data_IF_736460088603
#
_entry.id   IF_736460088603
#
_cell.length_a   1.000
_cell.length_b   1.000
_cell.length_c   1.000
_cell.angle_alpha   90.00
_cell.angle_beta   90.00
_cell.angle_gamma   90.00
#
_symmetry.space_group_name_H-M   'P 1'
#
loop_
_entity.id
_entity.type
_entity.pdbx_description
1 polymer ?
#
# COMPACT_ATOMS: atom_id res chain seq x y z
N UNK A 1 -33.22 -0.09 -8.77
CA UNK A 1 -31.93 -0.56 -8.94
C UNK A 1 -30.90 0.36 -9.38
N UNK A 2 -30.14 1.15 -8.85
CA UNK A 2 -28.96 1.86 -8.82
C UNK A 2 -27.85 0.90 -9.69
N UNK A 3 -28.12 2.12 -10.96
CA UNK A 3 -27.21 1.59 -12.18
C UNK A 3 -25.87 2.22 -11.70
N UNK A 4 -24.88 1.43 -11.40
CA UNK A 4 -23.19 1.49 -10.53
C UNK A 4 -22.57 2.09 -12.07
N UNK A 5 -22.39 3.34 -12.20
CA UNK A 5 -21.32 2.98 -13.53
C UNK A 5 -20.03 3.45 -12.80
N UNK A 6 -18.93 2.51 -13.27
CA UNK A 6 -17.33 2.63 -13.41
C UNK A 6 -16.74 4.13 -13.56
N UNK A 7 -16.42 4.32 -12.46
CA UNK A 7 -16.22 6.42 -13.15
C UNK A 7 -15.20 6.01 -14.04
N UNK A 8 -14.05 5.00 -14.45
CA UNK A 8 -13.19 4.71 -15.08
C UNK A 8 -13.52 3.70 -16.48
N UNK A 9 -12.80 4.20 -17.37
CA UNK A 9 -12.63 3.26 -18.59
C UNK A 9 -11.42 2.68 -18.50
N UNK A 10 -11.05 1.40 -18.09
CA UNK A 10 -10.01 0.69 -18.18
C UNK A 10 -9.74 0.56 -19.49
N UNK A 11 -8.16 1.11 -19.62
CA UNK A 11 -7.26 0.67 -21.34
C UNK A 11 -6.57 -0.27 -20.95
N UNK A 12 -6.12 -1.46 -20.98
CA UNK A 12 -5.39 -2.88 -20.76
C UNK A 12 -3.83 -2.46 -21.75
N UNK A 13 -3.20 -2.60 -20.70
CA UNK A 13 -1.64 -2.36 -20.72
C UNK A 13 -1.16 -2.96 -22.17
N UNK A 14 -1.02 -2.34 -23.11
CA UNK A 14 -0.26 -2.79 -24.29
C UNK A 14 0.66 -4.08 -23.87
N UNK A 15 1.02 -5.23 -24.83
CA UNK A 15 2.09 -6.03 -24.95
C UNK A 15 3.11 -5.32 -25.76
N UNK A 16 3.30 -4.57 -26.81
CA UNK A 16 4.48 -3.83 -27.55
C UNK A 16 4.20 -2.66 -26.97
N UNK A 17 5.67 -2.20 -27.12
CA UNK A 17 5.79 -0.79 -26.94
C UNK A 17 6.04 -0.43 -28.40
N UNK A 18 5.30 0.78 -28.47
CA UNK A 18 5.67 1.36 -30.04
C UNK A 18 7.02 2.19 -30.00
N UNK A 19 8.36 1.59 -31.23
CA UNK A 19 9.38 2.38 -31.31
C UNK A 19 9.79 2.83 -32.86
N UNK A 20 9.37 3.71 -32.60
CA UNK A 20 9.53 4.47 -34.36
C UNK A 20 10.88 3.83 -34.64
N UNK A 21 11.09 3.66 -36.13
CA UNK A 21 11.74 3.20 -36.55
C UNK A 21 13.25 4.04 -36.50
N UNK A 22 12.99 5.43 -36.37
CA UNK A 22 14.08 6.41 -36.56
C UNK A 22 14.34 6.48 -34.81
N UNK A 23 14.03 5.77 -33.99
CA UNK A 23 14.13 6.00 -32.12
C UNK A 23 15.48 5.66 -32.21
N UNK A 24 16.50 5.33 -32.57
CA UNK A 24 17.62 4.52 -32.65
C UNK A 24 18.47 6.01 -33.04
N UNK A 25 18.09 6.63 -33.75
CA UNK A 25 19.14 7.63 -34.89
C UNK A 25 18.93 9.06 -34.02
N UNK A 26 17.85 9.37 -33.09
CA UNK A 26 17.22 9.94 -32.23
C UNK A 26 18.85 10.79 -31.48
N UNK A 27 19.27 11.85 -31.95
CA UNK A 27 20.97 12.81 -31.22
C UNK A 27 20.50 13.61 -30.98
N UNK A 28 20.86 14.57 -30.16
CA UNK A 28 21.21 16.32 -29.50
C UNK A 28 21.93 16.88 -30.65
N UNK A 29 22.99 16.01 -31.00
CA UNK A 29 24.34 16.46 -31.59
C UNK A 29 24.18 16.64 -33.11
N UNK A 30 23.48 15.79 -33.71
CA UNK A 30 23.22 15.65 -35.13
C UNK A 30 21.75 16.03 -35.47
N UNK A 31 21.29 16.95 -36.36
CA UNK A 31 19.82 17.09 -37.04
C UNK A 31 20.05 16.09 -37.35
N UNK A 32 17.93 15.39 -38.16
CA UNK A 32 18.13 14.52 -39.36
C UNK A 32 17.87 15.40 -40.43
N UNK A 33 18.83 14.74 -41.70
CA UNK A 33 18.88 15.20 -43.25
C UNK A 33 17.46 15.64 -43.46
N UNK A 34 16.23 15.30 -43.37
CA UNK A 34 15.33 15.55 -43.78
C UNK A 34 14.08 16.16 -41.98
N UNK A 35 14.63 16.43 -41.60
CA UNK A 35 13.83 16.95 -40.32
C UNK A 35 13.39 18.12 -40.24
N UNK A 36 12.29 18.37 -40.49
CA UNK A 36 11.75 19.87 -40.08
C UNK A 36 11.41 20.87 -38.70
N UNK A 37 11.85 21.76 -38.91
CA UNK A 37 11.62 22.47 -37.29
C UNK A 37 10.97 23.71 -37.91
N UNK A 38 9.83 23.93 -36.59
CA UNK A 38 8.93 25.36 -37.25
C UNK A 38 8.57 25.36 -35.50
N UNK A 39 7.20 26.85 -35.90
CA UNK A 39 6.23 26.71 -34.70
C UNK A 39 4.71 26.65 -35.37
N UNK A 40 3.98 25.90 -35.03
CA UNK A 40 2.74 25.54 -34.73
C UNK A 40 1.78 26.40 -33.79
N UNK A 41 1.06 27.58 -34.03
CA UNK A 41 0.14 28.48 -33.49
C UNK A 41 -0.83 27.63 -33.47
N UNK A 42 -1.67 27.94 -32.63
CA UNK A 42 -3.10 27.13 -32.09
C UNK A 42 -3.91 27.68 -31.62
N UNK A 43 -5.23 28.08 -31.24
CA UNK A 43 -6.24 28.60 -30.41
C UNK A 43 -6.87 27.20 -29.71
N UNK A 44 -7.07 27.25 -28.20
CA UNK A 44 -7.76 26.61 -27.55
C UNK A 44 -9.15 26.79 -27.36
N UNK A 45 -10.10 26.24 -27.68
CA UNK A 45 -11.32 26.78 -27.47
C UNK A 45 -12.00 25.53 -26.08
N UNK A 46 -12.42 25.79 -24.83
CA UNK A 46 -13.16 25.18 -23.98
C UNK A 46 -14.60 24.88 -24.21
N UNK A 47 -14.64 23.38 -24.87
CA UNK A 47 -16.16 23.27 -24.95
C UNK A 47 -17.17 23.03 -23.48
N UNK A 48 -16.20 22.84 -22.09
CA UNK A 48 -16.58 22.38 -21.16
C UNK A 48 -15.92 23.57 -20.16
N UNK A 49 -16.23 24.29 -18.80
CA UNK A 49 -15.94 24.68 -18.02
C UNK A 49 -14.74 23.75 -17.37
N UNK A 50 -13.04 24.86 -17.52
CA UNK A 50 -12.01 24.09 -17.46
C UNK A 50 -11.48 24.47 -15.85
N UNK A 51 -10.91 24.10 -15.43
CA UNK A 51 -9.52 24.52 -14.23
C UNK A 51 -8.28 23.85 -14.16
N UNK A 52 -7.19 24.83 -15.01
CA UNK A 52 -5.91 24.40 -14.67
C UNK A 52 -5.41 24.74 -13.49
N UNK A 53 -5.46 24.49 -12.09
CA UNK A 53 -5.09 24.51 -10.93
C UNK A 53 -3.68 24.43 -10.97
N UNK A 54 -3.33 25.71 -10.17
CA UNK A 54 -2.27 25.96 -9.59
C UNK A 54 -2.01 26.54 -8.02
N UNK A 55 -2.58 27.04 -7.77
CA UNK A 55 -2.67 27.35 -6.05
C UNK A 55 -3.72 27.32 -5.54
N UNK A 56 -3.04 26.33 -4.23
CA UNK A 56 -4.07 25.20 -3.60
C UNK A 56 -4.24 26.57 -2.37
N UNK A 57 -5.63 26.76 -1.84
CA UNK A 57 -6.08 27.53 -0.74
C UNK A 57 -6.70 26.17 0.66
N UNK A 58 -5.91 26.08 1.35
CA UNK A 58 -6.41 25.29 2.72
C UNK A 58 -7.55 26.48 4.00
N UNK A 59 -8.02 25.72 3.89
CA UNK A 59 -9.03 25.96 5.41
C UNK A 59 -9.64 24.93 5.78
N UNK A 60 -9.30 25.67 7.40
CA UNK A 60 -9.55 24.14 8.42
C UNK A 60 -11.48 24.57 8.00
N UNK A 61 -11.50 23.06 8.22
CA UNK A 61 -13.14 22.45 7.95
C UNK A 61 -13.87 22.76 6.69
N UNK A 62 -12.63 23.16 5.45
CA UNK A 62 -13.90 23.25 4.31
C UNK A 62 -12.52 22.58 3.02
N UNK A 63 -13.15 22.64 2.07
CA UNK A 63 -13.02 21.99 1.16
C UNK A 63 -11.39 23.03 0.45
N UNK A 64 -10.78 22.34 -0.17
CA UNK A 64 -9.48 23.21 -0.48
C UNK A 64 -9.75 23.87 -2.07
N UNK A 65 -9.74 24.84 -1.82
CA UNK A 65 -9.64 26.23 -3.14
C UNK A 65 -8.71 25.96 -3.45
N UNK A 66 -8.91 25.24 -5.27
CA UNK A 66 -8.12 25.07 -6.31
C UNK A 66 -8.46 27.07 -7.49
N UNK A 67 -7.61 27.27 -7.21
CA UNK A 67 -7.30 28.79 -8.09
C UNK A 67 -6.68 28.37 -9.64
N UNK A 68 -7.06 29.39 -10.48
CA UNK A 68 -6.48 28.65 -12.17
C UNK A 68 -5.23 29.53 -11.70
N UNK A 69 -4.53 29.05 -13.06
CA UNK A 69 -3.08 29.41 -13.20
C UNK A 69 -2.73 31.02 -14.22
N UNK A 70 -1.88 31.34 -12.78
CA UNK A 70 -2.01 33.00 -13.52
C UNK A 70 -0.32 33.11 -14.00
N UNK A 71 -0.30 34.29 -14.62
CA UNK A 71 1.52 34.76 -15.16
C UNK A 71 1.80 35.89 -14.15
N UNK A 72 3.21 36.26 -13.68
CA UNK A 72 3.33 36.97 -13.11
C UNK A 72 2.39 38.67 -13.18
N UNK A 73 1.88 38.76 -14.32
CA UNK A 73 1.03 40.13 -14.33
C UNK A 73 -0.67 39.83 -14.00
N UNK A 74 -1.13 38.44 -13.36
CA UNK A 74 -1.86 37.72 -12.56
C UNK A 74 -3.17 37.85 -13.86
N UNK A 75 -2.75 37.48 -15.37
CA UNK A 75 -3.27 37.03 -16.23
C UNK A 75 -3.66 35.37 -16.48
N UNK A 76 -5.05 34.86 -16.31
CA UNK A 76 -5.45 33.76 -16.16
C UNK A 76 -3.95 33.02 -17.54
N UNK A 77 -3.92 32.15 -17.21
CA UNK A 77 -3.00 31.42 -18.17
C UNK A 77 -2.93 30.25 -18.17
N UNK A 78 -2.52 28.86 -19.48
CA UNK A 78 -2.47 27.04 -19.00
C UNK A 78 -0.79 27.30 -19.34
N UNK A 79 -0.36 26.90 -18.07
CA UNK A 79 0.93 26.69 -18.41
C UNK A 79 1.53 25.86 -19.38
N UNK A 80 2.93 26.37 -19.96
CA UNK A 80 3.43 25.13 -21.54
C UNK A 80 3.30 23.59 -20.55
N UNK A 81 3.93 23.84 -19.60
CA UNK A 81 4.34 22.64 -18.93
C UNK A 81 3.04 21.69 -18.67
N UNK A 82 1.86 22.50 -18.32
CA UNK A 82 0.26 21.48 -18.47
C UNK A 82 0.12 21.16 -19.41
N UNK A 83 0.49 21.88 -20.56
CA UNK A 83 0.18 21.64 -22.11
C UNK A 83 0.48 19.96 -22.46
N UNK A 84 2.08 20.44 -22.14
CA UNK A 84 3.12 19.35 -21.95
C UNK A 84 2.62 17.91 -21.58
N UNK A 85 2.73 18.05 -20.34
CA UNK A 85 2.25 16.98 -19.24
C UNK A 85 0.78 16.41 -20.13
N UNK A 86 -0.15 16.90 -20.10
CA UNK A 86 -1.33 16.52 -21.30
C UNK A 86 -1.07 15.46 -22.28
N UNK A 87 -0.35 16.46 -23.18
CA UNK A 87 -0.42 16.08 -24.78
C UNK A 87 0.56 14.63 -24.55
N UNK A 88 1.85 14.28 -23.60
CA UNK A 88 2.49 13.60 -23.47
C UNK A 88 1.67 12.25 -22.60
N UNK A 89 0.69 12.60 -21.58
CA UNK A 89 0.25 11.54 -21.20
C UNK A 89 -0.88 10.50 -22.24
N UNK A 90 -1.44 11.56 -23.02
CA UNK A 90 -2.23 11.57 -24.05
C UNK A 90 -1.65 10.79 -25.75
N UNK A 91 -0.45 11.03 -26.05
CA UNK A 91 0.68 10.41 -26.82
C UNK A 91 1.15 9.07 -26.23
N UNK A 92 1.41 8.90 -24.75
CA UNK A 92 1.74 7.78 -24.14
C UNK A 92 0.46 6.61 -24.40
N UNK A 93 -0.60 6.93 -24.25
CA UNK A 93 -1.70 5.89 -24.16
C UNK A 93 -1.87 5.49 -25.80
N UNK A 94 -1.50 6.61 -26.86
CA UNK A 94 -2.28 6.55 -28.19
C UNK A 94 -1.26 5.48 -29.03
N UNK A 95 0.04 5.72 -28.53
CA UNK A 95 1.17 5.39 -28.90
C UNK A 95 1.81 4.00 -28.45
N UNK A 96 0.82 3.55 -27.55
CA UNK A 96 1.04 2.32 -26.39
C UNK A 96 2.78 2.61 -25.79
N UNK A 97 3.38 3.62 -25.18
CA UNK A 97 4.37 3.90 -24.32
C UNK A 97 4.64 3.08 -23.59
N UNK A 98 5.84 3.18 -22.94
CA UNK A 98 6.54 2.29 -21.82
C UNK A 98 5.38 2.20 -20.72
N UNK A 99 5.38 1.78 -20.22
CA UNK A 99 4.77 1.63 -18.43
C UNK A 99 5.79 1.31 -17.09
N UNK A 100 6.26 2.45 -17.64
CA UNK A 100 7.29 2.83 -16.53
C UNK A 100 7.42 3.42 -15.73
N UNK A 101 6.95 4.32 -15.69
CA UNK A 101 6.45 5.25 -14.04
C UNK A 101 5.37 4.71 -13.16
N UNK A 102 5.76 3.80 -12.82
CA UNK A 102 4.74 3.45 -11.38
C UNK A 102 6.06 2.76 -10.45
N UNK A 103 5.30 3.71 -9.56
CA UNK A 103 5.83 3.33 -7.88
C UNK A 103 5.94 1.65 -7.63
N UNK A 104 7.54 1.46 -7.35
CA UNK A 104 7.93 -0.02 -6.77
C UNK A 104 7.24 -0.64 -5.44
N UNK A 105 5.76 -0.65 -5.77
CA UNK A 105 5.33 -1.08 -4.61
C UNK A 105 4.81 -2.22 -4.61
N UNK A 106 4.59 -3.62 -3.34
CA UNK A 106 4.24 -4.94 -3.70
C UNK A 106 2.86 -5.04 -2.84
N UNK A 107 1.69 -5.34 -3.83
CA UNK A 107 0.75 -5.60 -3.16
C UNK A 107 0.17 -6.93 -1.68
N UNK A 108 -0.65 -6.40 -0.79
CA UNK A 108 -0.42 -7.51 -0.18
C UNK A 108 -2.33 -7.92 0.12
N UNK A 109 -2.26 -9.10 0.39
CA UNK A 109 -4.15 -9.43 0.45
C UNK A 109 -4.04 -10.08 1.72
N UNK A 110 -5.42 -9.98 2.21
CA UNK A 110 -5.84 -10.80 3.10
C UNK A 110 -7.62 -11.08 2.76
N UNK A 111 -7.90 -12.56 2.74
CA UNK A 111 -8.88 -12.80 2.14
C UNK A 111 -9.64 -13.92 2.92
N UNK A 112 -10.61 -13.43 4.02
CA UNK A 112 -10.88 -14.55 5.17
C UNK A 112 -12.46 -15.21 4.68
N UNK A 113 -12.67 -14.88 3.80
CA UNK A 113 -14.14 -15.63 3.17
C UNK A 113 -13.54 -17.29 3.14
N UNK A 114 -14.87 -18.08 2.98
CA UNK A 114 -14.45 -19.33 2.99
C UNK A 114 -13.99 -20.06 1.87
N UNK A 115 -13.00 -21.15 1.83
CA UNK A 115 -12.17 -21.49 0.62
C UNK A 115 -11.38 -20.86 -0.26
N UNK A 116 -11.30 -19.24 0.67
CA UNK A 116 -10.04 -18.65 0.22
C UNK A 116 -8.53 -19.32 -0.03
N UNK A 117 -7.52 -19.09 -0.91
CA UNK A 117 -6.13 -19.63 -1.40
C UNK A 117 -5.52 -18.94 0.55
N UNK A 118 -5.76 -17.69 0.95
CA UNK A 118 -5.48 -17.19 2.08
C UNK A 118 -5.44 -18.09 2.95
N UNK A 119 -6.64 -18.79 3.51
CA UNK A 119 -7.18 -19.70 4.13
C UNK A 119 -6.62 -20.68 4.29
N UNK A 120 -6.41 -21.30 3.03
CA UNK A 120 -5.84 -22.49 2.94
C UNK A 120 -4.46 -22.59 3.24
N UNK A 121 -3.36 -21.17 3.00
CA UNK A 121 -2.31 -21.13 3.32
C UNK A 121 -2.01 -20.75 4.18
N UNK A 122 -2.84 -19.68 4.91
CA UNK A 122 -2.34 -19.79 6.32
C UNK A 122 -3.19 -20.51 7.48
N UNK A 123 -3.92 -21.23 7.37
CA UNK A 123 -4.47 -22.33 8.32
C UNK A 123 -3.98 -23.84 8.08
N UNK A 124 -4.47 -24.13 6.40
CA UNK A 124 -4.18 -25.45 6.52
C UNK A 124 -2.65 -25.67 5.82
N UNK A 125 -1.52 -24.80 5.33
CA UNK A 125 -0.50 -25.24 4.96
C UNK A 125 0.53 -24.94 5.83
N UNK A 126 0.25 -24.12 6.94
CA UNK A 126 1.05 -22.93 7.78
C UNK A 126 0.59 -23.48 9.18
N UNK A 127 2.01 -23.00 10.19
CA UNK A 127 1.70 -22.85 12.04
C UNK A 127 1.57 -21.48 11.98
N UNK A 128 1.22 -20.91 13.20
CA UNK A 128 1.23 -19.43 13.40
C UNK A 128 1.85 -19.72 14.96
N UNK A 129 2.79 -19.05 14.85
CA UNK A 129 3.62 -19.00 16.33
C UNK A 129 3.72 -17.38 16.35
N UNK A 130 3.79 -17.65 18.33
CA UNK A 130 4.34 -16.17 18.64
C UNK A 130 6.02 -15.93 18.39
N UNK A 131 6.25 -14.26 18.34
CA UNK A 131 7.89 -14.68 18.46
C UNK A 131 8.07 -13.11 18.42
N UNK A 132 9.62 -12.89 18.95
CA UNK A 132 9.99 -11.34 19.31
C UNK A 132 11.05 -11.42 18.54
N UNK A 133 11.12 -10.19 17.49
CA UNK A 133 11.91 -9.71 16.32
C UNK A 133 12.08 -8.30 17.06
N UNK A 134 14.04 -8.73 17.28
CA UNK A 134 14.84 -7.26 17.69
C UNK A 134 15.81 -7.45 16.47
N UNK A 135 16.08 -5.91 16.47
CA UNK A 135 17.61 -6.10 15.72
C UNK A 135 18.63 -6.07 16.61
N UNK A 136 19.48 -6.91 16.80
CA UNK A 136 21.18 -7.15 16.65
C UNK A 136 21.85 -5.58 16.80
N UNK A 137 22.11 -4.40 17.21
CA UNK A 137 23.16 -3.37 16.98
C UNK A 137 24.83 -3.73 16.68
N UNK A 138 25.15 -4.91 17.35
CA UNK A 138 26.51 -4.96 17.34
C UNK A 138 26.59 -5.91 16.26
N UNK A 139 26.22 -6.74 15.31
CA UNK A 139 25.95 -7.78 14.15
C UNK A 139 25.07 -6.52 13.26
N UNK A 140 24.62 -6.32 13.44
CA UNK A 140 23.75 -5.50 12.25
C UNK A 140 22.41 -6.23 11.37
N UNK A 141 21.73 -6.94 12.85
CA UNK A 141 21.09 -7.67 12.15
C UNK A 141 19.77 -8.12 12.58
N UNK A 142 18.59 -8.55 12.41
CA UNK A 142 17.52 -9.20 12.80
C UNK A 142 17.83 -10.67 13.65
N UNK A 143 17.17 -10.80 14.44
CA UNK A 143 16.86 -11.60 15.16
C UNK A 143 15.60 -11.99 15.76
N UNK A 144 15.12 -13.28 15.68
CA UNK A 144 13.73 -13.78 15.70
C UNK A 144 13.68 -15.07 16.70
N UNK A 145 13.23 -15.13 18.17
CA UNK A 145 13.22 -15.82 18.72
C UNK A 145 11.37 -16.36 19.13
N UNK A 146 11.17 -17.59 18.98
CA UNK A 146 9.52 -17.85 18.89
C UNK A 146 9.33 -18.36 20.57
N UNK A 147 8.49 -17.78 20.97
CA UNK A 147 7.36 -18.39 21.77
C UNK A 147 6.02 -18.46 21.82
N UNK A 148 5.75 -18.81 23.45
CA UNK A 148 4.32 -19.46 23.35
C UNK A 148 3.06 -18.30 23.46
N UNK A 149 1.85 -18.31 23.09
CA UNK A 149 1.08 -17.49 23.65
C UNK A 149 0.21 -18.04 23.82
N UNK A 150 -0.68 -17.09 24.54
CA UNK A 150 -2.68 -17.50 25.23
C UNK A 150 -2.99 -16.22 25.07
N UNK A 151 -4.58 -16.15 24.73
CA UNK A 151 -5.56 -15.15 24.29
C UNK A 151 -5.91 -14.69 25.75
N UNK A 152 -6.38 -13.53 25.96
CA UNK A 152 -6.60 -12.62 27.24
C UNK A 152 -7.77 -11.79 27.17
N UNK A 153 -8.97 -12.10 27.21
CA UNK A 153 -10.28 -11.44 27.68
C UNK A 153 -10.20 -10.18 27.68
N UNK A 154 -10.31 -8.97 27.31
CA UNK A 154 -10.20 -7.41 27.71
C UNK A 154 -10.88 -7.23 28.87
N UNK A 155 -11.89 -8.09 29.48
CA UNK A 155 -12.99 -7.94 31.10
C UNK A 155 -11.80 -8.48 31.78
N UNK A 156 -11.14 -9.10 31.35
CA UNK A 156 -10.22 -9.56 32.86
C UNK A 156 -8.88 -8.74 33.13
N UNK A 157 -8.36 -8.12 31.99
CA UNK A 157 -7.71 -7.34 32.00
C UNK A 157 -7.98 -6.02 32.37
N UNK A 158 -9.59 -5.72 32.82
CA UNK A 158 -10.07 -4.41 33.35
C UNK A 158 -10.19 -5.10 34.65
N UNK A 159 -10.47 -6.06 34.97
CA UNK A 159 -10.79 -6.46 36.83
C UNK A 159 -9.88 -6.68 37.39
N UNK A 160 -8.54 -7.39 36.53
CA UNK A 160 -7.46 -7.18 37.57
C UNK A 160 -6.25 -6.51 36.91
N UNK A 161 -6.46 -6.14 35.96
CA UNK A 161 -4.73 -4.84 35.96
C UNK A 161 -5.62 -3.21 35.83
N UNK A 162 -6.67 -2.98 35.82
CA UNK A 162 -7.83 -1.70 35.81
C UNK A 162 -7.67 -1.42 34.44
N UNK A 163 -7.21 -1.65 33.53
CA UNK A 163 -7.29 -0.95 32.00
C UNK A 163 -7.78 -1.04 31.30
N UNK A 164 -9.41 -0.82 31.21
CA UNK A 164 -9.96 -0.58 30.25
C UNK A 164 -9.65 -0.55 28.61
N UNK A 165 -9.86 -1.73 27.66
CA UNK A 165 -9.35 -1.51 26.44
C UNK A 165 -11.00 -2.15 25.39
N UNK A 166 -10.68 -1.88 24.59
CA UNK A 166 -11.86 -1.84 23.37
C UNK A 166 -11.18 -2.90 22.63
N UNK A 167 -12.03 -3.70 21.65
CA UNK A 167 -11.58 -4.12 20.43
C UNK A 167 -11.29 -3.07 19.42
N UNK A 168 -12.55 -2.14 19.46
CA UNK A 168 -12.51 -1.02 18.11
C UNK A 168 -10.96 -0.08 18.41
N UNK A 169 -9.86 -0.25 19.59
CA UNK A 169 -9.11 0.80 19.78
C UNK A 169 -7.96 0.47 18.88
N UNK A 170 -7.24 1.67 18.17
CA UNK A 170 -5.89 1.19 17.29
C UNK A 170 -4.95 0.47 18.48
N UNK A 171 -4.07 -1.16 17.88
CA UNK A 171 -2.93 -1.29 18.94
C UNK A 171 -1.65 -0.16 19.52
N UNK A 172 -1.61 0.93 18.46
CA UNK A 172 -1.06 1.70 19.49
C UNK A 172 -1.45 2.67 20.92
N UNK A 173 -2.97 2.75 20.45
CA UNK A 173 -3.75 3.04 22.16
C UNK A 173 -3.62 2.25 22.63
N UNK A 174 -4.00 0.80 23.00
CA UNK A 174 -4.16 0.12 23.72
C UNK A 174 -2.56 -0.19 23.97
N UNK A 175 -1.17 -0.24 23.70
CA UNK A 175 0.17 0.06 24.30
C UNK A 175 -0.01 1.32 24.55
N UNK A 176 -0.32 2.47 24.48
CA UNK A 176 -0.49 3.53 25.18
C UNK A 176 -0.92 3.23 26.63
N UNK A 177 -2.32 2.91 27.00
CA UNK A 177 -2.66 2.11 28.07
C UNK A 177 -1.77 1.04 28.83
N UNK A 178 -1.30 0.04 28.34
CA UNK A 178 -0.34 -0.81 28.85
C UNK A 178 0.79 -1.37 28.21
N UNK A 179 2.04 -0.35 28.64
CA UNK A 179 3.36 -0.67 27.53
C UNK A 179 3.55 -2.13 27.60
N UNK A 180 3.96 -2.11 26.46
CA UNK A 180 5.13 -3.83 25.91
C UNK A 180 5.85 -3.98 27.06
N UNK A 181 6.50 -3.13 27.78
CA UNK A 181 7.53 -3.70 28.92
C UNK A 181 6.75 -3.56 30.67
N UNK A 182 5.38 -3.85 30.89
CA UNK A 182 4.70 -4.21 31.67
C UNK A 182 4.50 -5.78 31.77
N UNK A 183 4.75 -6.31 32.65
CA UNK A 183 4.82 -7.64 32.92
C UNK A 183 3.59 -8.01 33.69
N UNK A 184 3.31 -9.33 33.00
CA UNK A 184 1.98 -9.99 33.98
C UNK A 184 2.14 -11.45 34.20
N UNK A 185 1.67 -12.33 34.75
CA UNK A 185 2.06 -13.36 35.66
C UNK A 185 0.46 -14.43 34.56
N UNK A 186 0.86 -15.22 34.06
CA UNK A 186 -0.13 -16.25 33.12
C UNK A 186 0.00 -17.33 33.55
N UNK A 187 -1.00 -18.30 33.80
CA UNK A 187 -1.57 -19.37 33.56
C UNK A 187 -2.41 -19.98 32.58
N UNK A 188 -1.85 -20.43 31.30
CA UNK A 188 -2.51 -20.42 30.42
C UNK A 188 -3.43 -22.23 30.51
N UNK A 189 -4.28 -21.93 29.80
CA UNK A 189 -5.28 -23.33 29.95
C UNK A 189 -5.54 -23.55 28.13
N UNK A 190 -5.84 -24.81 28.10
CA UNK A 190 -6.37 -25.02 26.79
C UNK A 190 -7.84 -25.68 26.75
N UNK A 191 -8.36 -24.07 25.65
CA UNK A 191 -9.90 -24.18 25.22
C UNK A 191 -9.86 -25.26 23.64
N UNK A 192 -10.50 -26.35 23.56
CA UNK A 192 -11.09 -26.34 22.34
C UNK A 192 -12.55 -26.22 21.73
N UNK A 193 -12.37 -25.70 21.06
CA UNK A 193 -13.67 -25.35 19.88
C UNK A 193 -13.90 -25.84 18.73
N UNK A 194 -14.80 -26.07 18.64
CA UNK A 194 -14.95 -26.90 16.77
C UNK A 194 -13.60 -27.80 16.69
N UNK A 195 -13.48 -28.45 17.53
CA UNK A 195 -11.75 -29.31 17.18
C UNK A 195 -10.91 -28.64 17.19
N UNK A 196 -10.44 -27.46 17.45
CA UNK A 196 -9.12 -26.48 17.25
C UNK A 196 -8.78 -26.24 19.00
N UNK A 197 -8.07 -25.91 19.16
CA UNK A 197 -6.66 -25.99 19.99
C UNK A 197 -6.76 -24.48 20.26
N UNK A 198 -7.12 -23.66 21.62
CA UNK A 198 -6.99 -22.47 21.64
C UNK A 198 -5.76 -22.02 23.24
N UNK A 199 -4.96 -21.59 23.27
CA UNK A 199 -4.65 -21.37 24.48
C UNK A 199 -5.46 -20.07 25.63
N UNK A 200 -5.54 -20.09 26.40
CA UNK A 200 -6.26 -19.21 27.27
C UNK A 200 -5.54 -18.37 28.55
N UNK A 201 -5.83 -17.09 29.07
CA UNK A 201 -5.35 -16.97 30.28
C UNK A 201 -6.38 -16.63 31.14
N UNK A 202 -6.64 -17.03 32.47
CA UNK A 202 -7.64 -16.98 33.55
C UNK A 202 -7.22 -15.64 34.21
N UNK A 203 -5.57 -15.70 34.54
CA UNK A 203 -5.42 -14.95 35.77
C UNK A 203 -3.68 -14.37 35.28
N UNK A 204 -3.37 -12.76 35.67
CA UNK A 204 -2.51 -11.71 34.86
C UNK A 204 -1.49 -10.96 36.48
N UNK A 205 -1.97 -11.92 37.83
CA UNK A 205 -1.79 -11.61 38.83
C UNK A 205 -0.31 -12.66 39.48
N UNK A 206 -0.72 -13.84 39.69
CA UNK A 206 -0.44 -14.90 40.56
C UNK A 206 0.23 -16.10 39.51
N UNK A 207 -0.14 -16.06 37.96
CA UNK A 207 0.09 -16.69 37.18
C UNK A 207 1.39 -17.33 37.14
N UNK A 208 1.32 -18.84 37.20
CA UNK A 208 3.40 -19.64 36.67
C UNK A 208 4.31 -19.12 35.98
N UNK A 209 3.67 -17.91 34.52
CA UNK A 209 4.56 -18.17 33.49
C UNK A 209 4.74 -16.72 33.57
N UNK A 210 5.56 -16.15 33.55
CA UNK A 210 5.76 -14.66 33.25
C UNK A 210 5.59 -14.19 31.12
N UNK A 211 4.74 -13.30 31.56
CA UNK A 211 4.26 -12.99 30.28
C UNK A 211 4.39 -11.02 29.49
N UNK A 212 4.23 -10.79 28.43
CA UNK A 212 4.20 -9.66 27.97
C UNK A 212 2.40 -9.44 27.45
N UNK A 213 1.60 -7.97 27.18
CA UNK A 213 0.53 -7.92 26.97
C UNK A 213 0.53 -7.53 25.13
N UNK A 214 0.57 -8.52 24.31
CA UNK A 214 0.30 -8.20 22.86
C UNK A 214 -0.56 -7.72 22.43
N UNK A 215 -0.83 -6.34 21.76
CA UNK A 215 -2.08 -5.82 21.12
C UNK A 215 -2.05 -5.78 20.08
N UNK A 216 -3.56 -5.98 19.34
CA UNK A 216 -3.90 -5.80 17.72
C UNK A 216 -5.14 -5.08 17.58
N UNK A 217 -4.90 -4.09 16.44
CA UNK A 217 -5.60 -3.40 15.92
C UNK A 217 -7.32 -4.04 15.87
N UNK A 218 -7.97 -3.35 15.84
CA UNK A 218 -9.73 -3.72 15.41
C UNK A 218 -9.63 -4.81 14.82
N UNK A 219 -10.44 -6.52 15.64
CA UNK A 219 -10.89 -7.36 14.63
C UNK A 219 -12.40 -7.28 13.80
N UNK A 220 -12.34 -6.77 13.15
CA UNK A 220 -13.76 -7.65 12.14
C UNK A 220 -14.10 -8.14 12.39
N UNK A 221 -15.59 -8.34 12.72
CA UNK A 221 -16.69 -9.48 13.13
C UNK A 221 -17.93 -9.07 11.74
N UNK A 222 -18.91 -10.34 11.72
CA UNK A 222 -20.10 -10.52 11.34
C UNK A 222 -20.97 -10.47 11.98
N UNK A 223 -21.53 -9.48 12.62
CA UNK A 223 -22.29 -9.36 14.04
C UNK A 223 -23.68 -10.57 13.37
N UNK A 224 -23.81 -10.59 12.53
CA UNK A 224 -25.07 -12.12 12.49
C UNK A 224 -24.67 -13.44 12.39
N UNK A 225 -23.60 -13.56 12.56
CA UNK A 225 -22.64 -15.09 12.75
C UNK A 225 -21.82 -15.34 14.23
N UNK A 226 -21.80 -13.82 14.95
CA UNK A 226 -20.61 -14.38 15.86
C UNK A 226 -20.94 -12.96 17.39
N UNK A 227 -21.24 -13.44 18.19
CA UNK A 227 -21.01 -12.83 19.21
C UNK A 227 -19.80 -11.35 19.38
N UNK A 228 -19.70 -10.25 19.69
CA UNK A 228 -18.60 -9.22 19.78
C UNK A 228 -17.92 -9.35 20.66
N UNK A 229 -18.42 -10.17 21.87
CA UNK A 229 -17.11 -10.77 23.17
C UNK A 229 -16.74 -11.41 22.58
N UNK A 230 -16.60 -12.77 21.18
CA UNK A 230 -15.81 -13.47 21.20
C UNK A 230 -14.63 -13.07 20.30
N UNK A 231 -14.95 -11.64 20.09
CA UNK A 231 -13.33 -10.83 19.62
C UNK A 231 -13.13 -9.90 20.27
N UNK A 232 -13.60 -9.52 21.64
CA UNK A 232 -12.83 -9.31 22.75
C UNK A 232 -11.59 -9.54 23.74
N UNK A 233 -10.82 -9.72 23.16
CA UNK A 233 -9.52 -10.47 23.25
C UNK A 233 -8.33 -9.54 22.97
N UNK A 234 -7.09 -9.63 24.21
CA UNK A 234 -5.68 -9.44 23.60
C UNK A 234 -4.87 -11.46 23.44
N UNK A 235 -3.37 -10.51 23.22
CA UNK A 235 -2.83 -12.14 22.79
C UNK A 235 -1.89 -11.33 24.52
N UNK A 236 -0.95 -12.59 25.04
CA UNK A 236 0.06 -12.38 26.03
C UNK A 236 0.87 -13.25 25.13
N UNK A 237 2.68 -12.96 25.24
CA UNK A 237 3.15 -13.87 24.92
C UNK A 237 4.48 -14.44 25.69
N UNK A 238 4.75 -15.37 26.55
CA UNK A 238 5.34 -16.22 27.52
C UNK A 238 5.95 -17.23 26.87
N UNK A 239 6.72 -17.74 28.15
CA UNK A 239 7.43 -19.04 27.91
C UNK A 239 8.70 -18.78 27.29
N UNK A 240 9.57 -20.25 27.17
CA UNK A 240 10.81 -19.70 26.44
C UNK A 240 10.91 -19.28 25.63
N UNK A 241 12.09 -18.35 24.83
CA UNK A 241 12.46 -17.72 23.90
C UNK A 241 13.64 -18.79 22.64
N UNK A 242 13.10 -19.58 21.71
CA UNK A 242 14.05 -20.13 20.67
C UNK A 242 13.98 -19.36 19.58
N UNK A 243 15.64 -19.30 19.38
CA UNK A 243 16.01 -18.77 18.20
C UNK A 243 15.27 -19.24 16.88
N UNK A 244 15.03 -18.91 15.24
CA UNK A 244 14.93 -19.53 14.56
C UNK A 244 15.82 -19.62 13.66
N UNK A 245 16.21 -20.95 13.01
CA UNK A 245 17.08 -21.01 12.32
C UNK A 245 16.97 -20.21 10.53
N UNK A 246 17.28 -19.21 10.43
CA UNK A 246 16.86 -18.42 9.33
C UNK A 246 17.95 -17.58 8.58
N UNK A 247 18.29 -17.77 7.37
CA UNK A 247 19.41 -17.37 6.57
C UNK A 247 18.98 -15.52 6.98
N UNK A 248 20.07 -15.13 7.08
CA UNK A 248 19.83 -13.24 7.56
C UNK A 248 19.33 -12.39 6.36
N UNK A 249 19.81 -12.75 5.30
CA UNK A 249 19.51 -12.19 3.94
C UNK A 249 17.54 -12.40 3.65
N UNK A 250 17.40 -13.71 4.25
CA UNK A 250 15.85 -13.95 3.97
C UNK A 250 14.75 -13.57 5.15
N UNK A 251 15.56 -13.51 6.43
CA UNK A 251 14.93 -12.58 7.88
C UNK A 251 14.78 -11.17 7.37
N UNK A 252 15.65 -10.82 6.62
CA UNK A 252 15.88 -9.08 6.46
C UNK A 252 15.04 -9.35 5.48
N UNK A 253 14.42 -9.89 4.35
CA UNK A 253 13.55 -9.77 3.42
C UNK A 253 11.95 -9.98 4.30
N UNK A 254 12.25 -10.96 4.99
CA UNK A 254 10.75 -10.79 5.53
C UNK A 254 10.36 -9.78 6.62
N UNK A 255 11.18 -9.02 6.76
CA UNK A 255 10.95 -8.13 8.04
C UNK A 255 10.32 -6.98 7.45
N UNK A 256 11.25 -6.35 6.30
CA UNK A 256 10.58 -5.03 5.26
C UNK A 256 9.39 -5.59 4.71
N UNK A 257 9.28 -6.77 4.41
CA UNK A 257 7.59 -6.99 3.91
C UNK A 257 6.77 -7.23 4.44
N UNK A 258 6.97 -7.32 5.64
CA UNK A 258 6.36 -7.38 7.18
C UNK A 258 5.78 -5.52 7.56
N UNK A 259 7.14 -4.37 7.45
CA UNK A 259 6.62 -3.24 7.74
C UNK A 259 6.22 -2.74 6.73
N UNK A 260 6.32 -3.15 5.19
CA UNK A 260 5.17 -2.45 4.15
C UNK A 260 4.28 -3.07 4.49
N UNK A 261 4.14 -4.31 4.52
CA UNK A 261 2.41 -4.63 4.45
C UNK A 261 1.56 -3.79 5.71
N UNK A 262 2.09 -3.42 6.87
CA UNK A 262 1.16 -2.73 8.01
C UNK A 262 1.18 -1.18 8.00
N UNK A 263 0.40 -0.66 8.84
CA UNK A 263 0.33 0.28 8.91
C UNK A 263 2.01 1.44 9.52
N UNK A 264 2.33 2.05 8.66
CA UNK A 264 3.68 3.29 9.04
C UNK A 264 3.61 3.42 10.65
N UNK A 265 2.71 3.88 10.92
CA UNK A 265 2.40 4.76 12.43
C UNK A 265 2.82 3.65 13.46
N UNK A 266 2.13 2.61 13.18
CA UNK A 266 1.89 1.34 14.17
C UNK A 266 3.52 0.73 14.34
N UNK A 267 3.81 0.41 12.83
CA UNK A 267 5.51 -0.37 12.91
C UNK A 267 6.27 0.43 13.51
N UNK A 268 6.25 2.32 13.00
CA UNK A 268 7.22 3.34 14.15
C UNK A 268 6.93 3.09 15.52
N UNK A 269 5.54 2.95 16.43
CA UNK A 269 5.63 2.92 17.51
C UNK A 269 6.23 1.94 18.54
N UNK A 270 6.26 0.43 17.50
CA UNK A 270 6.49 -0.56 18.14
C UNK A 270 8.18 -0.57 18.13
N UNK A 271 8.56 -0.10 16.87
CA UNK A 271 10.52 0.30 16.84
C UNK A 271 10.81 0.88 18.18
N UNK A 272 10.08 2.33 18.36
CA UNK A 272 10.56 2.76 19.49
C UNK A 272 10.66 2.36 20.42
N UNK A 273 8.98 1.99 21.05
CA UNK A 273 9.06 1.13 22.30
C UNK A 273 8.69 -0.19 22.03
N UNK A 274 9.88 -1.06 21.62
CA UNK A 274 10.26 -2.59 21.20
C UNK A 274 10.62 -2.65 22.97
N UNK A 275 10.40 -3.86 23.33
CA UNK A 275 11.25 -4.42 24.66
C UNK A 275 12.87 -4.81 24.67
N UNK A 276 13.60 -3.90 25.53
CA UNK A 276 14.58 -3.52 25.23
C UNK A 276 15.33 -5.37 25.21
N UNK A 277 15.10 -5.96 25.90
CA UNK A 277 15.54 -7.48 25.77
C UNK A 277 15.03 -7.99 24.87
N UNK A 278 13.97 -8.26 24.41
CA UNK A 278 12.66 -9.13 23.53
C UNK A 278 12.93 -8.50 21.79
N UNK A 279 12.68 -7.37 21.99
CA UNK A 279 12.17 -6.32 20.55
C UNK A 279 10.61 -5.99 20.87
N UNK A 280 10.48 -6.23 18.95
CA UNK A 280 9.18 -5.96 18.75
C UNK A 280 7.92 -7.80 18.82
N UNK A 281 6.76 -7.13 19.55
CA UNK A 281 6.05 -8.90 19.29
C UNK A 281 5.60 -8.69 17.81
N UNK A 282 5.85 -9.99 16.83
CA UNK A 282 5.55 -10.58 15.73
C UNK A 282 4.71 -12.10 15.87
N UNK A 283 3.71 -12.09 14.59
CA UNK A 283 3.42 -13.54 14.81
C UNK A 283 4.13 -14.13 12.94
N UNK A 284 4.89 -15.49 13.84
CA UNK A 284 5.63 -16.23 12.74
C UNK A 284 4.97 -17.24 11.77
N UNK A 285 4.46 -16.80 10.69
CA UNK A 285 4.02 -18.24 9.95
C UNK A 285 4.91 -18.68 9.28
N UNK A 286 5.17 -19.86 9.95
CA UNK A 286 5.76 -21.30 9.83
C UNK A 286 5.25 -22.35 9.16
N UNK A 287 5.88 -22.99 8.14
CA UNK A 287 5.23 -24.23 7.38
C UNK A 287 4.80 -24.72 8.41
N UNK A 288 4.17 -26.38 8.09
CA UNK A 288 3.37 -27.14 9.02
C UNK A 288 4.30 -27.70 9.64
N UNK A 289 5.21 -27.91 9.48
CA UNK A 289 6.46 -28.74 9.87
C UNK A 289 7.26 -28.03 11.28
N UNK A 290 7.19 -26.49 11.13
CA UNK A 290 7.77 -25.64 11.90
C UNK A 290 9.53 -25.25 11.41
N UNK A 291 9.44 -25.83 10.46
CA UNK A 291 10.97 -25.57 9.79
C UNK A 291 11.11 -24.29 8.84
N UNK A 292 10.26 -23.96 8.23
CA UNK A 292 10.53 -22.30 7.08
C UNK A 292 9.63 -21.56 7.87
N UNK A 293 10.29 -20.59 7.47
CA UNK A 293 9.92 -19.32 8.08
C UNK A 293 9.05 -18.39 6.53
N UNK A 294 7.75 -18.42 6.43
CA UNK A 294 6.93 -17.78 5.36
C UNK A 294 6.46 -16.04 5.75
N UNK A 295 6.23 -15.84 6.55
CA UNK A 295 5.92 -14.43 6.88
C UNK A 295 6.11 -14.22 8.00
N UNK A 296 5.83 -12.82 8.20
CA UNK A 296 5.57 -12.15 9.57
C UNK A 296 4.71 -11.42 9.42
N UNK A 297 3.78 -10.96 10.44
CA UNK A 297 2.97 -9.59 10.73
C UNK A 297 2.50 -9.37 12.39
N UNK A 298 1.68 -8.40 12.35
CA UNK A 298 1.82 -7.47 13.89
C UNK A 298 0.18 -8.47 14.16
N UNK A 299 -0.31 -9.31 13.10
CA UNK A 299 -1.32 -10.09 13.43
C UNK A 299 -1.59 -11.72 13.69
N UNK A 300 -2.11 -12.31 14.03
CA UNK A 300 -2.15 -13.82 14.03
C UNK A 300 -2.44 -14.52 12.53
N UNK A 301 -3.34 -13.30 11.93
CA UNK A 301 -4.22 -13.61 10.54
C UNK A 301 -3.08 -12.10 9.57
N UNK A 302 -1.86 -12.41 9.26
CA UNK A 302 -1.02 -11.15 8.82
C UNK A 302 -1.42 -11.22 7.29
N UNK A 303 -1.64 -10.11 7.01
CA UNK A 303 -1.57 -9.85 5.47
C UNK A 303 -0.69 -10.40 4.71
N UNK A 304 -0.57 -11.48 3.43
CA UNK A 304 0.29 -12.23 2.43
C UNK A 304 0.57 -11.13 1.58
N UNK A 305 2.04 -11.00 1.02
CA UNK A 305 2.34 -10.08 -0.07
C UNK A 305 2.30 -11.22 -1.08
N UNK A 306 1.83 -10.28 -2.64
CA UNK A 306 1.85 -10.76 -3.88
C UNK A 306 3.32 -10.83 -3.82
N UNK A 307 3.27 -12.66 -4.74
CA UNK A 307 4.88 -12.53 -5.19
C UNK A 307 5.83 -11.39 -6.14
N UNK A 308 4.98 -10.56 -7.18
CA UNK A 308 5.36 -9.81 -7.79
C UNK A 308 4.63 -8.33 -7.45
N UNK A 309 5.85 -7.33 -7.55
CA UNK A 309 5.91 -6.36 -7.64
C UNK A 309 5.13 -5.39 -8.57
N UNK A 310 5.50 -4.19 -9.00
CA UNK A 310 4.12 -3.33 -10.12
C UNK A 310 5.09 -3.55 -11.05
N UNK A 311 6.79 -3.30 -10.89
CA UNK A 311 7.63 -3.30 -11.80
C UNK A 311 7.35 -4.52 -12.12
N UNK A 312 7.82 -5.78 -11.44
CA UNK A 312 7.79 -7.05 -11.73
C UNK A 312 6.35 -7.32 -13.09
N UNK A 313 5.44 -6.56 -12.46
CA UNK A 313 4.33 -7.31 -13.38
C UNK A 313 3.98 -6.13 -14.54
N UNK A 314 4.25 -4.96 -14.73
CA UNK A 314 4.95 -4.21 -15.66
C UNK A 314 5.49 -5.14 -16.44
N UNK A 315 6.86 -5.35 -16.21
CA UNK A 315 7.78 -6.29 -17.42
C UNK A 315 7.56 -7.51 -17.53
N UNK A 316 6.28 -8.08 -16.51
CA UNK A 316 6.06 -9.88 -17.14
C UNK A 316 4.69 -9.50 -18.23
N UNK A 317 4.21 -8.01 -18.06
CA UNK A 317 3.22 -7.87 -19.89
C UNK A 317 3.26 -7.39 -20.42
N UNK A 318 4.04 -5.99 -20.44
CA UNK A 318 4.85 -5.49 -21.57
C UNK A 318 6.83 -5.19 -20.96
N UNK A 319 7.43 -6.53 -22.72
CA UNK A 319 8.29 -6.57 -21.98
C UNK A 319 9.23 -5.39 -21.87
N UNK A 320 9.42 -4.36 -22.88
CA UNK A 320 9.67 -2.98 -22.51
C UNK A 320 9.62 -2.16 -21.54
N UNK A 321 8.77 -2.14 -21.03
CA UNK A 321 8.48 -1.39 -20.20
C UNK A 321 9.69 -0.50 -19.11
N UNK A 322 10.16 -1.48 -18.83
CA UNK A 322 11.39 -0.77 -18.01
C UNK A 322 12.98 -0.91 -18.62
N UNK A 323 12.36 -1.22 -19.93
CA UNK A 323 13.79 -0.77 -20.84
C UNK A 323 14.80 0.09 -20.96
N UNK A 324 15.42 0.38 -20.31
CA UNK A 324 17.08 1.59 -21.03
C UNK A 324 17.33 1.73 -22.30
N UNK A 325 17.03 0.87 -23.16
CA UNK A 325 17.47 0.88 -24.56
C UNK A 325 16.42 1.29 -25.48
N UNK A 326 15.53 0.92 -25.14
CA UNK A 326 14.45 1.52 -25.79
C UNK A 326 13.08 2.43 -25.85
N UNK A 327 13.32 3.43 -26.77
CA UNK A 327 12.82 4.66 -26.68
C UNK A 327 11.86 4.52 -27.89
N UNK A 328 10.51 4.65 -26.43
CA UNK A 328 9.07 5.05 -27.39
C UNK A 328 8.58 6.35 -27.89
N UNK A 329 7.88 6.48 -28.72
CA UNK A 329 7.65 7.74 -29.37
C UNK A 329 7.19 8.93 -27.79
N UNK A 330 6.75 9.04 -27.55
CA UNK A 330 6.79 10.12 -26.04
C UNK A 330 8.00 10.74 -25.70
N UNK A 331 8.77 9.36 -25.74
CA UNK A 331 10.12 10.29 -25.14
C UNK A 331 10.98 10.42 -26.11
N UNK A 332 10.74 9.90 -27.05
CA UNK A 332 11.43 10.58 -28.41
C UNK A 332 11.18 12.30 -28.68
N UNK A 333 9.51 12.55 -28.14
CA UNK A 333 9.51 14.09 -28.45
C UNK A 333 9.32 14.37 -27.24
N UNK A 334 9.01 13.69 -25.92
CA UNK A 334 8.87 14.88 -24.48
C UNK A 334 10.28 14.81 -24.07
N UNK A 335 11.35 13.76 -24.02
CA UNK A 335 12.47 13.45 -23.69
C UNK A 335 12.08 12.21 -22.57
N UNK A 336 13.31 12.45 -22.50
CA UNK A 336 13.15 10.98 -21.26
C UNK A 336 14.82 11.43 -20.37
N UNK A 337 14.21 10.48 -18.85
CA UNK A 337 15.29 10.78 -17.86
C UNK A 337 16.04 9.30 -17.31
N UNK A 338 17.13 9.10 -17.80
CA UNK A 338 17.66 7.47 -17.60
C UNK A 338 18.87 7.77 -16.50
N UNK A 339 19.06 6.52 -15.20
CA UNK A 339 19.59 6.47 -14.14
C UNK A 339 21.05 5.53 -14.82
N UNK A 340 20.71 4.94 -15.62
CA UNK A 340 22.05 3.74 -16.41
C UNK A 340 21.74 3.60 -17.81
N UNK A 341 21.63 4.94 -18.51
CA UNK A 341 21.41 4.78 -19.89
C UNK A 341 21.49 6.08 -20.71
N UNK A 342 21.58 6.65 -21.91
CA UNK A 342 21.03 7.72 -22.64
C UNK A 342 19.71 7.96 -22.35
N UNK A 343 19.90 9.39 -21.69
CA UNK A 343 18.95 10.52 -21.82
C UNK A 343 18.49 11.12 -22.62
N UNK A 344 17.12 12.07 -22.87
CA UNK A 344 16.38 12.42 -23.89
C UNK A 344 16.31 13.95 -23.50
N UNK A 345 16.39 14.81 -24.01
CA UNK A 345 16.27 16.20 -23.68
C UNK A 345 15.01 16.48 -24.69
N UNK A 346 13.50 17.24 -24.30
CA UNK A 346 12.62 17.25 -25.21
C UNK A 346 12.96 18.08 -26.72
N UNK A 347 12.22 17.12 -27.59
CA UNK A 347 12.13 18.42 -29.00
C UNK A 347 11.45 19.35 -29.48
N UNK A 348 10.28 19.28 -28.60
CA UNK A 348 9.56 20.46 -28.34
C UNK A 348 9.13 21.31 -27.19
N UNK A 349 8.59 22.67 -27.40
CA UNK A 349 8.22 23.18 -26.68
C UNK A 349 7.20 23.97 -26.72
N UNK A 350 6.45 24.08 -25.22
CA UNK A 350 4.96 24.97 -24.92
C UNK A 350 5.20 26.36 -24.18
N UNK A 351 4.91 27.25 -25.44
CA UNK A 351 4.34 28.78 -24.25
C UNK A 351 2.82 28.43 -23.67
N UNK A 352 3.17 29.28 -22.93
CA UNK A 352 1.78 29.59 -22.05
C UNK A 352 0.65 30.02 -22.75
N UNK A 353 -0.45 29.09 -23.29
CA UNK A 353 -1.94 29.94 -23.67
C UNK A 353 -1.83 30.58 -23.10
N UNK A 354 -2.21 31.88 -23.48
CA UNK A 354 -2.93 32.93 -23.06
C UNK A 354 -4.22 33.09 -23.35
N UNK A 355 -5.39 34.25 -21.95
CA UNK A 355 -6.61 34.41 -22.57
C UNK A 355 -6.66 35.06 -23.89
N UNK A 356 -7.17 34.56 -24.80
CA UNK A 356 -7.54 35.99 -25.88
C UNK A 356 -8.41 37.06 -25.87
N UNK A 357 -9.60 36.45 -25.13
CA UNK A 357 -11.09 37.14 -24.65
C UNK A 357 -11.21 36.95 -23.40
N UNK A 358 -11.16 38.31 -22.78
CA UNK A 358 -11.95 38.67 -20.99
C UNK A 358 -13.05 37.62 -20.72
N UNK A 359 -12.97 36.48 -20.08
CA UNK A 359 -14.15 36.12 -19.59
C UNK A 359 -14.53 36.10 -17.85
N UNK A 360 -15.62 36.08 -17.59
CA UNK A 360 -15.53 35.97 -16.24
C UNK A 360 -14.98 34.84 -15.23
N UNK A 361 -14.43 34.81 -14.42
CA UNK A 361 -14.37 33.10 -13.79
C UNK A 361 -15.35 33.20 -12.63
N UNK A 362 -15.88 31.68 -12.58
CA UNK A 362 -17.14 31.28 -11.52
C UNK A 362 -16.35 29.99 -10.99
N UNK A 363 -17.15 30.13 -9.92
CA UNK A 363 -16.65 28.89 -8.22
C UNK A 363 -16.93 28.04 -8.83
N UNK A 364 -16.03 26.85 -9.31
CA UNK A 364 -17.17 25.26 -9.19
C UNK A 364 -17.99 24.75 -8.21
N UNK A 365 -18.96 24.10 -8.32
CA UNK A 365 -19.57 23.26 -6.81
C UNK A 365 -18.47 22.50 -6.61
N UNK A 366 -18.43 22.02 -4.74
CA UNK A 366 -17.35 21.05 -4.28
C UNK A 366 -17.24 20.00 -5.14
N UNK A 367 -16.03 19.60 -6.02
CA UNK A 367 -15.88 18.56 -6.74
C UNK A 367 -15.02 17.39 -6.24
N UNK A 368 -14.63 16.29 -5.82
CA UNK A 368 -13.68 15.19 -5.32
C UNK A 368 -12.81 15.57 -6.78
N UNK A 369 -11.37 15.91 -6.55
CA UNK A 369 -10.56 15.80 -7.23
C UNK A 369 -9.56 14.44 -7.05
N UNK A 370 -9.72 13.32 -7.45
CA UNK A 370 -9.26 11.79 -7.70
C UNK A 370 -9.08 11.08 -8.85
N UNK A 371 -7.81 10.66 -8.69
CA UNK A 371 -7.56 9.32 -9.67
C UNK A 371 -8.05 8.54 -8.88
N UNK A 372 -8.02 7.06 -9.46
CA UNK A 372 -8.25 5.89 -9.21
C UNK A 372 -7.63 5.39 -7.96
N UNK A 373 -8.11 5.02 -7.01
CA UNK A 373 -7.12 4.19 -5.77
C UNK A 373 -7.77 3.11 -5.71
N UNK A 374 -6.22 2.36 -5.80
CA UNK A 374 -6.64 0.56 -5.44
C UNK A 374 -7.62 -0.05 -4.45
N UNK A 375 -7.90 0.65 -3.66
CA UNK A 375 -8.44 0.50 -2.21
C UNK A 375 -10.19 0.28 -2.57
N UNK A 376 -10.83 0.16 -3.99
CA UNK A 376 -12.29 -0.99 -4.14
C UNK A 376 -12.67 -1.12 -5.45
N UNK A 377 -12.05 -2.78 -5.57
CA UNK A 377 -12.49 -3.63 -6.25
C UNK A 377 -13.64 -3.25 -7.24
N UNK A 378 -14.94 -3.22 -6.43
CA UNK A 378 -16.14 -3.45 -6.55
C UNK A 378 -16.50 -1.83 -7.27
N UNK A 379 -15.87 -0.59 -7.79
CA UNK A 379 -15.45 0.51 -8.02
C UNK A 379 -15.09 0.04 -9.92
N UNK A 380 -14.95 -1.05 -9.95
CA UNK A 380 -13.84 -1.36 -10.92
C UNK A 380 -14.43 -2.53 -11.78
N UNK A 381 -15.11 -2.83 -11.00
CA UNK A 381 -15.85 -4.44 -12.36
C UNK A 381 -17.21 -3.97 -12.91
N UNK A 382 -16.86 -4.24 -13.77
CA UNK A 382 -18.20 -4.12 -14.79
C UNK A 382 -19.00 -5.50 -14.75
N UNK A 383 -20.15 -5.36 -13.71
CA UNK A 383 -21.27 -6.29 -13.16
C UNK A 383 -22.32 -6.30 -14.65
N UNK A 384 -21.63 -7.50 -15.30
CA UNK A 384 -22.95 -8.18 -16.22
C UNK A 384 -24.12 -8.44 -15.30
N UNK A 385 -25.17 -7.91 -15.99
CA UNK A 385 -26.41 -8.05 -15.26
C UNK A 385 -26.77 -9.38 -15.25
N UNK A 386 -26.93 -10.07 -13.50
CA UNK A 386 -27.12 -11.51 -13.09
C UNK A 386 -28.59 -11.30 -14.26
N UNK A 387 -28.93 -12.38 -14.47
CA UNK A 387 -30.33 -12.58 -15.07
C UNK A 387 -31.24 -13.39 -14.04
N UNK A 388 -31.69 -12.79 -13.47
CA UNK A 388 -32.91 -13.35 -12.31
C UNK A 388 -33.58 -14.43 -13.11
N UNK A 389 -33.21 -16.13 -13.18
CA UNK A 389 -33.72 -16.66 -13.43
C UNK A 389 -35.23 -16.43 -12.38
N UNK A 390 -36.28 -16.28 -12.54
CA UNK A 390 -37.31 -16.59 -11.64
C UNK A 390 -37.91 -17.99 -11.92
#
# INVERSE_FOLDING_TARGET
MAQVHAPYHFVPLSKWVYMPDWAHLVSHDVPFENGLSGTIDYTLVNQTPLCVGQEHVKQDNAPTGVKWARDPQNNPIIPGSSIKGMLRSVLEIASFGKFGQVDNSHLSYRDVSSHSEYLDTVSKKSKVEAAWLRFDTDRQKWQLHLCQFAKVRHGLIQSQLGVALKNEEPATVKYGKFPLTKEVFVTPYKKTIKGKDFYWADDLKEGKYKAHMVFCNHRVFDATRADPIDYDFSYCFYGEHRPVSVADSILEELVQKCFKSHDEKQVNYLQKHAHAEFGMPVFALLDKQGKTLKSLGLARMPRLMYQHDFHSLAQNWQKDALSEHVFDLAECMFGTLRDKGLSLKSRISFSDARLANKTKSEMSPVVTLGGPKPSFLATYVEQKKAVMST
#
